data_IF_647341218255
#
_entry.id   IF_647341218255
#
_cell.length_a   1.000
_cell.length_b   1.000
_cell.length_c   1.000
_cell.angle_alpha   90.00
_cell.angle_beta   90.00
_cell.angle_gamma   90.00
#
_symmetry.space_group_name_H-M   'P 1'
#
loop_
_entity.id
_entity.type
_entity.pdbx_description
1 polymer ?
#
# COMPACT_ATOMS: atom_id res chain seq x y z
N UNK A 1 -30.18 21.68 42.88
CA UNK A 1 -28.92 21.42 41.84
C UNK A 1 -28.75 21.77 40.45
N UNK A 2 -28.45 23.33 40.64
CA UNK A 2 -28.32 23.62 38.89
C UNK A 2 -27.73 22.31 38.28
N UNK A 3 -27.98 22.29 36.85
CA UNK A 3 -27.26 21.73 35.95
C UNK A 3 -27.01 22.95 35.25
N UNK A 4 -25.42 23.27 35.67
CA UNK A 4 -24.77 23.82 34.61
C UNK A 4 -24.84 23.49 32.85
N UNK A 5 -25.88 24.07 32.22
CA UNK A 5 -25.45 23.41 30.50
C UNK A 5 -24.13 23.82 30.16
N UNK A 6 -23.22 23.62 30.37
CA UNK A 6 -21.96 23.28 29.65
C UNK A 6 -22.51 23.47 28.42
N UNK A 7 -22.08 24.56 27.65
CA UNK A 7 -22.29 24.92 26.14
C UNK A 7 -21.46 23.61 25.20
N UNK A 8 -21.85 22.70 24.83
CA UNK A 8 -21.50 22.11 23.89
C UNK A 8 -19.91 22.10 23.19
N UNK A 9 -19.29 21.80 23.21
CA UNK A 9 -18.25 22.05 21.95
C UNK A 9 -18.53 21.70 20.64
N UNK A 10 -18.20 22.35 19.80
CA UNK A 10 -18.63 22.12 18.15
C UNK A 10 -18.17 20.92 18.07
N UNK A 11 -17.48 20.56 18.54
CA UNK A 11 -16.53 18.94 18.30
C UNK A 11 -17.30 17.87 18.98
N UNK A 12 -17.75 18.27 19.49
CA UNK A 12 -19.15 17.11 20.84
C UNK A 12 -20.42 17.15 19.88
N UNK A 13 -20.70 18.53 19.52
CA UNK A 13 -22.19 18.38 18.50
C UNK A 13 -21.51 17.87 17.35
N UNK A 14 -20.45 17.91 16.50
CA UNK A 14 -20.24 16.80 15.57
C UNK A 14 -20.07 15.60 15.87
N UNK A 15 -19.33 15.15 16.90
CA UNK A 15 -19.34 13.77 16.90
C UNK A 15 -20.79 12.96 17.79
N UNK A 16 -21.82 13.66 18.56
CA UNK A 16 -23.20 13.62 18.16
C UNK A 16 -23.83 13.09 16.89
N UNK A 17 -23.51 14.35 15.90
CA UNK A 17 -24.05 13.98 15.00
C UNK A 17 -23.75 12.78 13.86
N UNK A 18 -22.17 12.74 13.94
CA UNK A 18 -21.72 11.33 13.67
C UNK A 18 -22.05 10.11 14.33
N UNK A 19 -22.29 9.92 15.65
CA UNK A 19 -23.14 8.71 16.16
C UNK A 19 -24.56 8.55 15.38
N UNK A 20 -25.37 9.39 15.88
CA UNK A 20 -26.57 9.34 15.81
C UNK A 20 -26.96 8.93 14.42
N UNK A 21 -26.17 9.54 13.27
CA UNK A 21 -26.25 9.10 12.01
C UNK A 21 -25.37 8.01 11.10
N UNK A 22 -25.14 6.97 12.18
CA UNK A 22 -24.24 5.87 11.35
C UNK A 22 -25.02 5.38 10.90
N UNK A 23 -26.43 5.14 10.74
CA UNK A 23 -26.88 3.95 9.87
C UNK A 23 -26.59 4.94 8.11
N UNK A 24 -27.09 6.24 7.99
CA UNK A 24 -26.71 7.07 7.00
C UNK A 24 -24.88 6.92 6.27
N UNK A 25 -24.02 6.97 7.64
CA UNK A 25 -23.07 6.71 7.03
C UNK A 25 -22.07 5.12 6.97
N UNK A 26 -23.00 3.76 7.17
CA UNK A 26 -22.71 3.04 6.54
C UNK A 26 -23.22 2.56 5.41
N UNK A 27 -24.05 3.38 5.07
CA UNK A 27 -25.18 3.26 3.54
C UNK A 27 -23.75 3.85 2.29
N UNK A 28 -23.05 5.11 3.22
CA UNK A 28 -22.44 6.17 2.45
C UNK A 28 -20.99 5.29 1.97
N UNK A 29 -20.25 4.46 2.90
CA UNK A 29 -19.21 3.69 3.32
C UNK A 29 -19.34 2.42 2.17
N UNK A 30 -20.90 2.21 1.97
CA UNK A 30 -21.28 0.87 0.98
C UNK A 30 -21.30 1.27 -0.14
N UNK A 31 -21.45 2.35 -0.24
CA UNK A 31 -21.70 2.58 -2.12
C UNK A 31 -20.13 3.22 -2.24
N UNK A 32 -19.74 3.98 -1.10
CA UNK A 32 -18.64 4.15 -2.11
C UNK A 32 -17.34 3.33 -2.18
N UNK A 33 -17.29 1.92 -0.85
CA UNK A 33 -16.22 1.01 -1.57
C UNK A 33 -17.13 0.04 -2.45
N UNK A 34 -18.14 -0.20 -2.83
CA UNK A 34 -18.31 -0.80 -4.04
C UNK A 34 -17.94 -0.05 -5.19
N UNK A 35 -18.10 1.53 -5.43
CA UNK A 35 -17.78 2.34 -6.51
C UNK A 35 -16.33 2.20 -6.10
N UNK A 36 -15.46 2.11 -5.51
CA UNK A 36 -14.10 2.70 -5.46
C UNK A 36 -13.02 0.88 -5.58
N UNK A 37 -14.00 -0.34 -5.26
CA UNK A 37 -13.90 -1.42 -5.79
C UNK A 37 -13.60 -1.61 -7.02
N UNK A 38 -14.79 -1.13 -7.96
CA UNK A 38 -15.17 -1.12 -9.17
C UNK A 38 -13.91 -0.41 -9.92
N UNK A 39 -13.25 0.60 -9.44
CA UNK A 39 -12.19 1.29 -10.13
C UNK A 39 -10.67 1.36 -9.76
N UNK A 40 -10.63 -0.08 -8.87
CA UNK A 40 -8.81 -0.51 -8.36
C UNK A 40 -8.94 -0.92 -10.02
N UNK A 41 -9.62 -1.86 -10.94
CA UNK A 41 -8.66 -2.23 -11.92
C UNK A 41 -8.17 -0.89 -12.98
N UNK A 42 -9.04 0.10 -12.79
CA UNK A 42 -9.08 1.76 -13.07
C UNK A 42 -7.57 2.27 -13.22
N UNK A 43 -6.75 1.69 -12.22
CA UNK A 43 -5.77 2.42 -11.84
C UNK A 43 -4.64 2.15 -12.27
N UNK A 44 -3.77 2.94 -13.72
CA UNK A 44 -2.36 2.71 -14.18
C UNK A 44 -1.16 2.79 -13.06
N UNK A 45 -0.90 1.94 -13.03
CA UNK A 45 1.13 1.92 -12.53
C UNK A 45 2.12 2.05 -13.28
N UNK A 46 2.75 2.92 -12.87
CA UNK A 46 3.88 3.31 -13.65
C UNK A 46 5.08 2.93 -13.52
N UNK A 47 5.52 1.90 -13.97
CA UNK A 47 6.90 1.17 -13.61
C UNK A 47 8.15 1.59 -14.25
N UNK A 48 8.05 2.91 -15.10
CA UNK A 48 8.70 3.75 -15.54
C UNK A 48 10.05 4.69 -14.65
N UNK A 49 10.93 4.48 -13.77
CA UNK A 49 11.30 5.36 -12.68
C UNK A 49 11.93 6.47 -13.51
N UNK A 50 11.90 6.80 -14.45
CA UNK A 50 12.94 7.44 -15.06
C UNK A 50 11.43 8.61 -15.86
N UNK A 51 10.44 8.38 -15.91
CA UNK A 51 9.20 9.30 -16.32
C UNK A 51 9.29 10.44 -15.27
N UNK A 52 9.56 9.74 -14.05
CA UNK A 52 9.35 10.89 -12.99
C UNK A 52 10.28 11.80 -12.85
N UNK A 53 11.92 11.94 -13.95
CA UNK A 53 13.23 12.84 -13.27
C UNK A 53 12.31 13.64 -13.99
N UNK A 54 13.09 15.25 -13.48
CA UNK A 54 12.49 16.58 -14.03
C UNK A 54 13.47 16.45 -15.89
N UNK A 55 12.25 17.56 -16.44
CA UNK A 55 12.47 17.54 -17.86
C UNK A 55 13.55 18.23 -18.13
N UNK A 56 14.50 18.99 -17.38
CA UNK A 56 15.40 19.75 -17.54
C UNK A 56 16.83 19.06 -17.45
N UNK A 57 16.86 17.75 -16.48
CA UNK A 57 18.01 16.81 -16.35
C UNK A 57 18.58 16.28 -17.99
N UNK A 58 20.17 16.06 -17.94
CA UNK A 58 20.46 16.00 -19.00
C UNK A 58 19.97 14.35 -19.40
N UNK A 59 19.49 13.22 -18.20
CA UNK A 59 19.36 11.99 -18.60
C UNK A 59 18.09 12.04 -19.23
N UNK A 60 16.71 12.47 -19.03
CA UNK A 60 15.67 12.71 -19.54
C UNK A 60 15.55 13.42 -20.94
N UNK A 61 16.90 14.45 -21.34
CA UNK A 61 16.43 14.95 -22.91
C UNK A 61 17.41 13.94 -23.31
N UNK A 62 18.04 13.34 -22.95
CA UNK A 62 18.81 12.07 -23.67
C UNK A 62 17.84 11.53 -23.91
N UNK A 63 17.17 10.53 -22.94
CA UNK A 63 15.80 9.69 -23.29
C UNK A 63 15.04 10.24 -24.32
N UNK A 64 14.16 11.23 -23.83
CA UNK A 64 13.48 12.11 -24.96
C UNK A 64 14.32 11.97 -26.42
N UNK A 65 15.31 12.36 -26.63
CA UNK A 65 16.22 12.50 -27.94
C UNK A 65 16.14 11.04 -28.33
N UNK A 66 16.12 9.96 -27.35
CA UNK A 66 16.25 8.91 -28.05
C UNK A 66 14.94 7.97 -28.50
N UNK A 67 13.90 8.16 -27.92
CA UNK A 67 12.59 8.17 -28.05
C UNK A 67 12.47 9.11 -29.80
N UNK A 68 12.69 9.95 -29.87
CA UNK A 68 12.31 10.98 -30.97
C UNK A 68 13.25 10.65 -32.35
N UNK A 69 13.89 9.97 -31.73
CA UNK A 69 15.15 10.20 -33.24
C UNK A 69 15.51 8.72 -33.36
N UNK A 70 15.27 7.59 -32.62
CA UNK A 70 15.80 6.34 -32.52
C UNK A 70 14.80 5.36 -31.90
N UNK A 71 14.35 4.27 -33.29
CA UNK A 71 13.29 3.22 -32.88
C UNK A 71 13.94 2.51 -31.92
N UNK A 72 13.21 2.53 -30.30
CA UNK A 72 14.11 1.14 -29.49
C UNK A 72 12.94 -0.01 -29.48
N UNK A 73 13.86 -0.74 -30.20
CA UNK A 73 13.36 -2.21 -30.06
C UNK A 73 13.29 -2.99 -28.67
N UNK A 74 12.65 -3.58 -28.74
CA UNK A 74 12.26 -4.18 -26.90
C UNK A 74 13.60 -4.76 -26.66
N UNK A 75 14.46 -5.74 -25.83
CA UNK A 75 15.61 -6.62 -25.61
C UNK A 75 15.14 -6.92 -24.09
N UNK A 76 16.06 -8.20 -23.45
CA UNK A 76 16.14 -8.58 -22.24
C UNK A 76 16.94 -9.15 -22.54
N UNK A 77 17.74 -9.56 -20.63
CA UNK A 77 18.52 -10.22 -20.21
C UNK A 77 18.17 -11.37 -19.92
N UNK A 78 18.28 -12.40 -20.20
CA UNK A 78 18.16 -13.91 -19.44
C UNK A 78 19.58 -14.52 -18.55
N UNK A 79 19.07 -14.75 -17.91
CA UNK A 79 20.54 -15.12 -16.67
C UNK A 79 19.88 -16.89 -16.71
N UNK A 80 21.05 -17.78 -16.62
CA UNK A 80 20.45 -19.13 -16.45
C UNK A 80 21.45 -19.68 -15.59
N UNK A 81 21.54 -20.53 -14.35
CA UNK A 81 22.12 -20.36 -13.12
C UNK A 81 22.33 -22.53 -13.47
N UNK A 82 23.33 -22.86 -12.82
CA UNK A 82 23.70 -23.87 -12.61
C UNK A 82 23.59 -24.75 -14.13
N UNK A 83 24.09 -24.31 -14.94
CA UNK A 83 23.96 -24.91 -16.52
C UNK A 83 25.40 -24.97 -16.98
N UNK A 84 26.14 -26.09 -18.19
CA UNK A 84 27.32 -25.96 -18.78
C UNK A 84 26.94 -25.23 -19.69
N UNK A 85 28.29 -25.02 -20.68
CA UNK A 85 28.14 -23.82 -21.51
C UNK A 85 27.40 -24.17 -22.67
N UNK A 86 27.92 -25.88 -23.14
CA UNK A 86 27.14 -26.75 -24.04
C UNK A 86 25.44 -26.80 -24.02
N UNK A 87 25.17 -26.57 -22.83
CA UNK A 87 23.66 -26.39 -22.21
C UNK A 87 23.07 -24.79 -22.76
N UNK A 88 23.82 -24.27 -22.34
CA UNK A 88 23.56 -22.82 -22.73
C UNK A 88 23.91 -22.40 -24.64
N UNK A 89 24.47 -23.19 -24.81
CA UNK A 89 24.75 -22.78 -26.41
C UNK A 89 23.55 -23.20 -27.11
N UNK A 90 22.84 -24.40 -26.52
CA UNK A 90 21.80 -24.98 -26.79
C UNK A 90 20.03 -24.10 -26.90
N UNK A 91 20.38 -23.60 -25.46
CA UNK A 91 19.38 -22.44 -25.30
C UNK A 91 19.32 -21.33 -26.04
N UNK A 92 20.51 -20.90 -26.46
CA UNK A 92 21.03 -19.36 -27.19
C UNK A 92 20.48 -19.77 -28.83
N UNK A 93 20.61 -21.07 -29.10
CA UNK A 93 19.74 -21.32 -30.55
C UNK A 93 18.33 -21.78 -30.26
N UNK A 94 18.05 -22.14 -29.29
CA UNK A 94 16.43 -22.10 -28.91
C UNK A 94 15.70 -20.53 -28.59
N UNK A 95 16.31 -19.66 -28.39
CA UNK A 95 16.20 -18.36 -27.99
C UNK A 95 16.25 -17.76 -29.07
N UNK A 96 17.36 -18.04 -30.46
CA UNK A 96 17.19 -17.34 -31.91
C UNK A 96 16.22 -18.15 -32.59
N UNK A 97 15.46 -18.92 -32.31
CA UNK A 97 14.47 -19.38 -32.76
C UNK A 97 13.08 -19.15 -32.82
N UNK A 98 12.90 -18.33 -32.13
CA UNK A 98 11.69 -17.76 -31.35
C UNK A 98 11.09 -16.77 -32.32
N UNK A 99 10.15 -16.61 -32.12
CA UNK A 99 8.78 -15.95 -33.19
C UNK A 99 9.36 -14.35 -32.17
N UNK A 100 9.51 -13.25 -33.14
CA UNK A 100 9.16 -12.09 -32.52
C UNK A 100 11.27 -11.65 -32.13
N UNK A 101 11.83 -12.38 -31.68
CA UNK A 101 13.54 -12.50 -32.05
C UNK A 101 14.13 -11.94 -32.68
N UNK A 102 14.78 -11.00 -32.23
CA UNK A 102 16.00 -10.23 -33.86
C UNK A 102 17.00 -11.26 -33.56
N UNK A 103 17.72 -11.15 -32.14
CA UNK A 103 19.18 -11.01 -32.15
C UNK A 103 19.20 -12.38 -30.47
N UNK A 104 19.89 -12.86 -30.95
CA UNK A 104 20.40 -13.78 -29.34
C UNK A 104 21.88 -12.89 -29.65
N UNK A 105 22.91 -12.48 -28.17
CA UNK A 105 23.99 -12.41 -27.84
C UNK A 105 25.02 -13.83 -27.09
N UNK A 106 25.43 -14.10 -27.28
CA UNK A 106 26.02 -15.29 -26.06
C UNK A 106 27.40 -15.78 -27.13
N UNK A 107 28.00 -15.94 -25.79
CA UNK A 107 29.71 -16.86 -26.29
C UNK A 107 30.11 -16.68 -25.15
N UNK A 108 31.80 -17.41 -25.54
CA UNK A 108 32.46 -17.62 -24.22
C UNK A 108 33.34 -16.96 -23.40
N UNK A 109 33.01 -15.39 -23.66
CA UNK A 109 33.38 -14.58 -22.81
C UNK A 109 32.63 -14.59 -21.49
N UNK A 110 33.71 -14.02 -20.51
CA UNK A 110 34.09 -13.92 -19.17
C UNK A 110 32.16 -13.28 -18.90
N UNK A 111 31.66 -12.44 -19.61
CA UNK A 111 30.67 -11.58 -19.23
C UNK A 111 29.56 -12.01 -20.00
N UNK A 112 29.30 -13.31 -20.75
CA UNK A 112 28.08 -14.08 -21.09
C UNK A 112 28.58 -15.43 -20.48
N UNK A 113 29.30 -16.15 -19.81
CA UNK A 113 29.57 -17.50 -19.22
C UNK A 113 30.61 -16.89 -18.09
N UNK A 114 29.97 -17.29 -17.02
CA UNK A 114 30.82 -17.51 -15.34
C UNK A 114 30.20 -18.23 -14.79
N UNK A 115 31.10 -19.01 -13.93
CA UNK A 115 30.96 -20.11 -12.57
C UNK A 115 29.34 -20.68 -12.61
N UNK A 116 29.41 -21.14 -14.22
CA UNK A 116 28.17 -22.01 -14.48
C UNK A 116 26.64 -21.38 -14.43
N UNK A 117 27.18 -20.39 -14.55
CA UNK A 117 26.02 -19.63 -14.64
C UNK A 117 26.13 -18.90 -16.54
N UNK A 118 24.92 -18.68 -17.14
CA UNK A 118 25.00 -18.34 -18.82
C UNK A 118 24.10 -17.19 -18.60
N UNK A 119 24.63 -15.84 -19.57
CA UNK A 119 23.95 -14.32 -19.73
C UNK A 119 23.73 -14.61 -20.78
N UNK A 120 22.21 -14.43 -21.43
CA UNK A 120 22.15 -14.10 -22.91
C UNK A 120 21.14 -12.56 -23.12
N UNK A 121 21.69 -11.97 -24.04
CA UNK A 121 20.99 -10.89 -24.50
C UNK A 121 20.40 -10.55 -25.93
N UNK A 122 18.95 -10.70 -25.35
CA UNK A 122 18.33 -10.89 -26.14
C UNK A 122 17.69 -9.59 -26.89
N UNK A 123 17.63 -9.31 -28.14
CA UNK A 123 16.95 -8.40 -28.75
C UNK A 123 15.65 -8.72 -29.53
N UNK A 124 14.21 -8.40 -29.20
CA UNK A 124 13.49 -8.29 -29.91
C UNK A 124 12.85 -7.77 -31.35
N UNK A 125 11.99 -7.90 -32.10
CA UNK A 125 11.64 -7.50 -33.24
C UNK A 125 10.90 -6.15 -33.18
N UNK A 126 9.80 -6.19 -31.73
CA UNK A 126 8.56 -5.37 -31.54
C UNK A 126 9.62 -3.97 -30.52
N UNK A 127 8.70 -2.74 -31.05
CA UNK A 127 9.14 -2.31 -30.09
C UNK A 127 9.21 -2.33 -28.83
N UNK A 128 9.64 -1.46 -27.80
CA UNK A 128 9.06 -1.50 -26.32
C UNK A 128 7.76 -1.50 -25.87
N UNK A 129 6.97 -2.20 -25.76
CA UNK A 129 5.74 -1.88 -24.68
C UNK A 129 4.60 -2.54 -25.90
N UNK A 130 4.96 -3.17 -27.34
CA UNK A 130 4.37 -3.23 -28.10
C UNK A 130 3.71 -4.71 -28.12
N UNK A 131 2.42 -5.42 -28.42
CA UNK A 131 2.16 -6.46 -28.09
C UNK A 131 2.96 -7.80 -28.93
N UNK A 132 3.40 -7.40 -29.74
CA UNK A 132 4.72 -8.52 -30.33
C UNK A 132 5.16 -8.35 -29.09
N UNK A 133 6.56 -7.47 -28.92
CA UNK A 133 7.48 -7.47 -27.48
C UNK A 133 6.97 -7.95 -26.57
N UNK A 134 5.86 -7.99 -26.06
CA UNK A 134 5.38 -8.70 -24.82
C UNK A 134 4.86 -10.26 -25.46
N UNK A 135 4.64 -10.55 -26.57
CA UNK A 135 4.21 -11.86 -26.88
C UNK A 135 5.58 -12.71 -26.63
N UNK A 136 6.94 -12.03 -27.36
CA UNK A 136 8.08 -12.94 -27.95
C UNK A 136 8.66 -12.61 -26.41
N UNK A 137 8.89 -11.80 -25.04
CA UNK A 137 9.34 -11.77 -23.70
C UNK A 137 8.55 -13.48 -23.01
N UNK A 138 6.94 -13.29 -23.34
CA UNK A 138 6.54 -14.66 -22.88
C UNK A 138 7.06 -16.11 -23.05
N UNK A 139 7.09 -16.07 -24.45
CA UNK A 139 7.71 -17.46 -25.05
C UNK A 139 9.22 -17.63 -24.85
N UNK A 140 10.16 -16.13 -24.52
CA UNK A 140 11.76 -16.61 -23.46
C UNK A 140 11.38 -17.14 -21.89
N UNK A 141 10.39 -16.64 -21.38
CA UNK A 141 9.99 -16.61 -20.04
C UNK A 141 9.86 -18.28 -20.10
N UNK A 142 8.62 -18.36 -21.04
CA UNK A 142 8.46 -19.93 -21.26
C UNK A 142 9.44 -21.22 -21.10
N UNK A 143 10.32 -20.90 -22.20
CA UNK A 143 11.74 -21.32 -23.02
C UNK A 143 12.49 -21.18 -21.64
N UNK A 144 12.77 -20.42 -20.44
CA UNK A 144 13.59 -20.52 -19.41
C UNK A 144 13.22 -21.14 -18.13
N UNK A 145 11.91 -20.85 -17.89
CA UNK A 145 11.17 -21.67 -17.04
C UNK A 145 11.50 -23.28 -16.33
N UNK A 146 12.13 -24.27 -17.20
CA UNK A 146 12.66 -25.43 -16.87
C UNK A 146 14.36 -24.95 -16.02
N UNK A 147 14.65 -23.85 -16.59
CA UNK A 147 15.95 -23.69 -15.61
C UNK A 147 15.78 -23.12 -14.07
N UNK A 148 16.98 -23.18 -13.73
CA UNK A 148 17.37 -22.07 -12.55
C UNK A 148 17.61 -20.50 -13.26
N UNK A 149 16.47 -19.54 -13.53
CA UNK A 149 16.97 -18.23 -14.57
C UNK A 149 16.52 -16.74 -13.82
N UNK A 150 16.29 -15.87 -14.30
CA UNK A 150 16.36 -14.93 -14.03
C UNK A 150 15.93 -14.11 -15.64
N UNK A 151 14.73 -13.37 -15.80
CA UNK A 151 14.59 -12.45 -16.94
C UNK A 151 14.37 -11.49 -17.03
N UNK A 152 15.11 -10.03 -17.13
CA UNK A 152 14.91 -9.07 -16.72
C UNK A 152 14.83 -8.17 -18.14
N UNK A 153 13.74 -7.58 -18.62
CA UNK A 153 13.37 -7.03 -19.86
C UNK A 153 13.61 -5.28 -19.93
N UNK A 154 14.10 -4.54 -20.88
CA UNK A 154 14.61 -3.71 -20.85
C UNK A 154 12.86 -3.15 -21.36
N UNK A 155 13.05 -1.40 -20.28
CA UNK A 155 12.03 -0.78 -19.70
C UNK A 155 11.55 -1.90 -18.30
N UNK A 156 11.57 -2.47 -17.92
CA UNK A 156 11.33 -3.12 -16.54
C UNK A 156 12.53 -3.74 -15.99
N UNK A 157 13.32 -3.31 -15.63
CA UNK A 157 14.80 -3.40 -14.74
C UNK A 157 14.43 -3.99 -13.66
N UNK A 158 13.16 -4.46 -13.07
CA UNK A 158 12.98 -4.60 -12.25
C UNK A 158 12.00 -5.99 -12.22
N UNK A 159 11.76 -6.68 -13.13
CA UNK A 159 10.37 -7.54 -13.24
C UNK A 159 9.37 -7.28 -12.30
N UNK A 160 8.46 -6.44 -12.88
CA UNK A 160 7.37 -5.70 -12.31
C UNK A 160 6.45 -7.18 -11.77
N UNK A 161 6.46 -8.13 -12.21
CA UNK A 161 5.32 -9.75 -11.52
C UNK A 161 6.46 -9.88 -10.28
N UNK A 162 7.32 -10.13 -10.18
CA UNK A 162 8.29 -10.64 -8.95
C UNK A 162 8.01 -9.58 -8.27
N UNK A 163 8.44 -8.52 -8.36
CA UNK A 163 8.00 -7.53 -7.17
C UNK A 163 6.96 -7.62 -7.13
N UNK A 164 5.54 -7.42 -7.46
CA UNK A 164 4.59 -7.89 -6.89
C UNK A 164 3.95 -9.04 -6.46
N UNK A 165 4.69 -9.80 -6.49
CA UNK A 165 5.19 -10.55 -5.33
C UNK A 165 5.46 -10.78 -4.31
N UNK A 166 6.45 -10.25 -4.30
CA UNK A 166 7.44 -10.17 -3.20
C UNK A 166 6.10 -9.24 -2.36
N UNK A 167 6.08 -8.25 -2.87
CA UNK A 167 5.27 -7.28 -2.13
C UNK A 167 3.86 -7.48 -1.49
N UNK A 168 3.36 -8.70 -2.09
CA UNK A 168 2.11 -9.33 -1.33
C UNK A 168 2.46 -10.37 -0.69
N UNK A 169 3.88 -11.15 -0.31
CA UNK A 169 4.10 -11.57 0.47
C UNK A 169 4.60 -10.86 1.59
N UNK A 170 5.46 -9.31 1.72
CA UNK A 170 5.59 -8.20 2.45
C UNK A 170 4.36 -7.72 3.55
N UNK A 171 3.41 -7.73 2.31
CA UNK A 171 2.11 -6.95 3.47
C UNK A 171 1.12 -8.33 4.02
N UNK A 172 1.72 -9.66 3.54
CA UNK A 172 1.15 -10.49 4.03
C UNK A 172 2.05 -10.63 5.73
N UNK A 173 2.89 -10.66 5.41
CA UNK A 173 4.17 -10.76 7.10
C UNK A 173 3.49 -9.45 8.08
N UNK A 174 3.43 -8.18 7.39
CA UNK A 174 3.08 -7.24 8.03
C UNK A 174 1.81 -7.59 8.12
N UNK A 175 0.88 -7.63 7.66
CA UNK A 175 -0.40 -7.91 8.00
C UNK A 175 -1.00 -8.55 9.52
N UNK A 176 0.09 -10.04 9.73
CA UNK A 176 -0.24 -11.11 9.95
C UNK A 176 0.84 -10.36 12.08
N UNK A 177 1.87 -9.64 11.53
CA UNK A 177 2.36 -9.14 12.47
C UNK A 177 1.44 -8.22 13.39
N UNK A 178 0.79 -7.88 12.69
CA UNK A 178 -0.44 -6.22 13.04
C UNK A 178 -1.48 -7.07 13.65
N UNK A 179 -2.02 -8.05 13.36
CA UNK A 179 -2.77 -8.68 13.72
C UNK A 179 -2.38 -9.65 15.30
N UNK A 180 -1.65 -9.89 15.16
CA UNK A 180 -0.55 -10.54 16.42
C UNK A 180 -0.65 -9.74 17.56
N UNK A 181 0.04 -8.29 17.12
CA UNK A 181 0.44 -7.18 17.85
C UNK A 181 -1.04 -6.87 18.56
N UNK A 182 -2.07 -6.95 17.54
CA UNK A 182 -3.48 -6.04 17.81
C UNK A 182 -4.12 -7.36 18.79
N UNK A 183 -3.86 -8.28 18.88
CA UNK A 183 -4.44 -9.55 19.68
C UNK A 183 -3.74 -9.75 21.13
N UNK A 184 -2.81 -9.15 21.04
CA UNK A 184 -2.04 -8.99 22.62
C UNK A 184 -2.00 -7.84 23.29
N UNK A 185 -2.72 -6.60 22.62
CA UNK A 185 -2.45 -5.13 22.71
C UNK A 185 -4.42 -4.92 23.16
N UNK A 186 -5.06 -5.80 22.31
CA UNK A 186 -6.55 -5.56 22.27
C UNK A 186 -7.06 -5.88 23.49
N UNK A 187 -8.04 -5.25 24.24
CA UNK A 187 -9.23 -6.26 25.86
C UNK A 187 -10.35 -7.18 24.86
N UNK A 188 -10.28 -7.24 23.50
CA UNK A 188 -11.73 -8.10 23.13
C UNK A 188 -11.06 -8.40 21.65
N UNK A 189 -11.25 -10.01 20.89
CA UNK A 189 -10.84 -10.03 20.42
C UNK A 189 -12.09 -9.80 18.74
N UNK A 190 -12.90 -8.87 19.06
CA UNK A 190 -14.20 -8.29 18.45
C UNK A 190 -13.87 -6.55 18.19
N UNK A 191 -12.86 -6.22 19.18
CA UNK A 191 -11.92 -4.93 18.44
C UNK A 191 -11.10 -5.21 17.47
N UNK A 192 -10.43 -6.11 17.16
CA UNK A 192 -9.11 -6.56 16.13
C UNK A 192 -10.10 -6.63 14.99
N UNK A 193 -11.39 -7.14 15.11
CA UNK A 193 -12.19 -7.45 13.87
C UNK A 193 -12.34 -6.07 13.49
N UNK A 194 -12.90 -5.15 13.93
CA UNK A 194 -13.58 -3.49 14.00
C UNK A 194 -12.47 -2.89 13.69
N UNK A 195 -10.99 -3.10 14.14
CA UNK A 195 -9.84 -2.61 13.49
C UNK A 195 -9.45 -2.94 12.00
N UNK A 196 -9.37 -4.10 11.43
CA UNK A 196 -9.55 -4.90 10.05
C UNK A 196 -10.60 -4.02 9.24
N UNK A 197 -11.93 -4.31 9.39
CA UNK A 197 -13.35 -3.47 8.89
C UNK A 197 -12.76 -2.21 8.57
N UNK A 198 -12.11 -1.39 9.47
CA UNK A 198 -11.67 -0.21 9.25
C UNK A 198 -10.67 0.24 8.13
N UNK A 199 -9.52 -0.90 8.29
CA UNK A 199 -8.35 -0.48 7.84
C UNK A 199 -8.87 -1.05 6.24
N UNK A 200 -9.25 -2.19 5.82
CA UNK A 200 -10.05 -2.42 4.36
C UNK A 200 -11.05 -1.55 3.55
N UNK A 201 -11.40 -1.32 4.74
CA UNK A 201 -12.63 0.32 3.92
C UNK A 201 -11.52 1.20 3.56
N UNK A 202 -10.68 1.41 4.51
CA UNK A 202 -9.80 2.63 4.13
C UNK A 202 -9.14 2.22 3.33
N UNK A 203 -8.46 1.43 3.36
CA UNK A 203 -7.71 1.19 2.19
C UNK A 203 -8.20 1.51 0.26
N UNK A 204 -9.65 0.21 0.42
CA UNK A 204 -10.30 0.22 -0.58
C UNK A 204 -10.12 2.10 -0.93
N UNK A 205 -10.83 2.66 -0.43
CA UNK A 205 -10.85 3.83 -0.65
C UNK A 205 -9.46 4.79 -1.42
N UNK A 206 -8.80 4.81 -0.71
CA UNK A 206 -7.65 5.20 -1.25
C UNK A 206 -6.95 4.70 -2.15
N UNK A 207 -6.69 3.11 -2.31
CA UNK A 207 -6.46 2.43 -3.86
C UNK A 207 -7.70 2.87 -4.67
N UNK A 208 -8.93 2.63 -4.82
CA UNK A 208 -9.84 3.12 -5.51
C UNK A 208 -10.31 4.43 -6.07
N UNK A 209 -9.62 5.27 -5.35
CA UNK A 209 -9.46 6.66 -5.88
C UNK A 209 -8.17 6.85 -6.35
N UNK A 210 -7.49 6.44 -6.64
CA UNK A 210 -5.97 6.42 -7.06
C UNK A 210 -6.38 6.71 -9.20
N UNK A 211 -7.32 5.97 -9.21
CA UNK A 211 -7.62 6.16 -10.99
C UNK A 211 -7.94 7.96 -11.36
N UNK A 212 -8.45 8.78 -10.07
CA UNK A 212 -8.44 10.36 -9.98
C UNK A 212 -6.91 11.14 -10.50
N UNK A 213 -5.86 10.21 -10.43
CA UNK A 213 -4.28 10.79 -11.19
C UNK A 213 -4.23 9.63 -12.42
N UNK A 214 -3.00 10.39 -13.56
CA UNK A 214 -2.98 9.91 -14.82
C UNK A 214 -2.40 8.71 -14.45
N UNK A 215 -1.36 8.57 -13.68
CA UNK A 215 -0.91 7.16 -13.35
C UNK A 215 -0.33 7.38 -11.88
N UNK A 216 0.13 5.99 -11.30
CA UNK A 216 0.22 6.26 -9.73
C UNK A 216 2.31 5.03 -10.13
N UNK A 217 2.77 6.00 -9.32
CA UNK A 217 4.36 5.07 -9.44
C UNK A 217 4.24 3.65 -8.64
N UNK A 218 4.66 2.75 -8.92
CA UNK A 218 4.43 1.26 -8.41
C UNK A 218 5.25 1.58 -7.10
N UNK A 219 6.57 2.11 -6.78
CA UNK A 219 6.62 2.59 -5.26
C UNK A 219 5.70 3.19 -4.31
N UNK A 220 4.87 4.41 -5.31
CA UNK A 220 3.98 4.66 -4.27
C UNK A 220 2.79 3.66 -4.05
N UNK A 221 2.57 2.62 -4.95
CA UNK A 221 1.67 2.16 -5.04
C UNK A 221 1.69 0.96 -3.49
N UNK A 222 2.80 0.35 -3.94
CA UNK A 222 3.44 -0.77 -2.45
C UNK A 222 3.38 0.24 -1.58
N UNK A 223 4.10 1.22 -1.38
CA UNK A 223 4.47 1.78 0.06
C UNK A 223 3.08 2.44 0.79
N UNK A 224 2.01 2.88 -0.13
CA UNK A 224 0.66 3.32 0.33
C UNK A 224 0.29 2.30 1.01
N UNK A 225 0.19 1.03 0.63
CA UNK A 225 -1.11 -0.07 1.61
C UNK A 225 0.07 -0.15 3.21
N UNK A 226 1.20 0.13 2.82
CA UNK A 226 1.57 -0.82 4.28
C UNK A 226 1.85 0.34 4.99
N UNK A 227 2.31 1.79 4.53
CA UNK A 227 1.78 2.99 5.45
C UNK A 227 0.39 3.10 6.15
N UNK A 228 -0.33 2.92 5.15
CA UNK A 228 -1.88 3.71 5.27
C UNK A 228 -2.26 2.18 6.50
N UNK A 229 -2.00 0.94 6.42
CA UNK A 229 -2.13 -0.20 7.69
C UNK A 229 -1.63 0.25 8.60
N UNK A 230 -0.30 0.68 8.71
CA UNK A 230 0.34 1.10 10.07
C UNK A 230 -0.88 2.25 10.82
N UNK A 231 -0.65 3.25 9.81
CA UNK A 231 -1.84 4.51 10.38
C UNK A 231 -2.96 4.31 10.57
N UNK A 232 -3.80 3.44 9.81
CA UNK A 232 -5.14 3.34 10.27
C UNK A 232 -5.36 2.80 11.33
N UNK A 233 -4.55 1.60 12.03
CA UNK A 233 -4.75 0.77 13.07
C UNK A 233 -4.38 1.69 14.43
N UNK A 234 -3.61 2.07 14.01
CA UNK A 234 -3.28 3.24 15.29
C UNK A 234 -4.38 4.76 15.29
N UNK A 235 -4.92 5.23 14.87
CA UNK A 235 -5.88 5.67 14.63
C UNK A 235 -7.17 4.96 15.38
N UNK A 236 -7.51 4.07 15.12
CA UNK A 236 -8.92 2.89 15.32
C UNK A 236 -8.00 2.50 17.24
N UNK A 237 -6.84 2.05 16.95
CA UNK A 237 -6.73 2.08 18.51
C UNK A 237 -6.98 3.19 19.78
N UNK A 238 -6.43 4.48 18.89
CA UNK A 238 -6.29 5.40 19.55
C UNK A 238 -7.54 5.76 20.47
N UNK A 239 -8.82 5.53 19.21
CA UNK A 239 -10.32 5.85 19.51
C UNK A 239 -10.82 4.88 20.51
N UNK A 240 -10.76 3.49 19.93
CA UNK A 240 -11.27 2.29 20.73
C UNK A 240 -10.80 2.72 22.30
N UNK A 241 -9.22 2.92 22.69
CA UNK A 241 -9.05 3.41 23.87
C UNK A 241 -9.85 4.28 24.73
N UNK A 242 -10.26 5.57 24.15
CA UNK A 242 -11.12 6.60 24.60
C UNK A 242 -12.50 5.80 24.95
N UNK A 243 -12.87 4.69 24.14
CA UNK A 243 -14.15 4.58 23.68
C UNK A 243 -14.51 3.58 25.43
N UNK A 244 -13.29 2.44 25.53
CA UNK A 244 -13.51 1.47 26.70
C UNK A 244 -13.32 2.58 27.78
N UNK A 245 -12.15 3.38 28.02
CA UNK A 245 -11.83 4.50 29.29
C UNK A 245 -13.29 4.95 29.65
N UNK A 246 -14.22 5.45 28.18
CA UNK A 246 -15.31 6.31 28.77
C UNK A 246 -16.53 5.11 29.10
N UNK A 247 -16.63 3.87 28.76
CA UNK A 247 -17.27 2.79 29.28
C UNK A 247 -16.78 2.26 30.69
N UNK A 248 -15.48 2.56 31.04
CA UNK A 248 -15.05 2.21 32.20
C UNK A 248 -15.24 2.86 33.45
N UNK A 249 -15.61 4.01 33.45
CA UNK A 249 -16.48 5.59 33.64
C UNK A 249 -18.05 4.77 34.05
N UNK A 250 -18.03 4.13 33.52
CA UNK A 250 -19.90 3.81 33.82
C UNK A 250 -20.77 4.59 32.22
N UNK A 251 -20.15 5.57 31.92
CA UNK A 251 -20.87 5.69 30.73
C UNK A 251 -21.90 4.63 29.42
N UNK A 252 -23.35 5.20 29.19
CA UNK A 252 -23.60 3.96 28.39
C UNK A 252 -23.40 4.15 26.96
N UNK A 253 -23.18 3.02 25.85
CA UNK A 253 -22.40 2.53 24.88
C UNK A 253 -22.71 3.92 24.11
N UNK A 254 -23.81 4.54 23.85
CA UNK A 254 -23.91 5.71 23.36
C UNK A 254 -23.10 7.28 23.44
N UNK A 255 -22.92 7.57 24.70
CA UNK A 255 -22.35 8.33 25.24
C UNK A 255 -21.16 8.47 25.59
N UNK A 256 -20.84 7.03 25.93
CA UNK A 256 -19.06 6.84 25.77
C UNK A 256 -18.55 7.07 24.12
N UNK A 257 -18.94 6.77 23.35
CA UNK A 257 -19.06 6.81 21.92
C UNK A 257 -18.95 8.20 21.07
N UNK A 258 -19.88 8.95 21.69
CA UNK A 258 -19.79 10.81 21.36
C UNK A 258 -18.38 10.85 22.65
N UNK A 259 -18.47 10.91 23.82
CA UNK A 259 -17.17 11.37 24.34
C UNK A 259 -16.01 11.21 23.68
N UNK A 260 -15.52 9.81 23.66
CA UNK A 260 -14.64 9.32 23.09
C UNK A 260 -14.10 9.83 21.61
N UNK A 261 -15.12 9.42 20.80
CA UNK A 261 -15.25 10.57 19.68
C UNK A 261 -14.36 11.94 19.58
N UNK A 262 -15.60 12.80 20.18
CA UNK A 262 -15.11 14.09 20.28
C UNK A 262 -13.44 14.59 21.27
N UNK A 263 -12.91 13.43 21.74
CA UNK A 263 -11.43 13.59 22.22
C UNK A 263 -10.59 13.27 20.93
N UNK A 264 -10.72 12.05 20.59
CA UNK A 264 -10.00 11.27 19.63
C UNK A 264 -9.79 12.37 18.06
N UNK A 265 -11.19 13.10 17.98
CA UNK A 265 -10.97 13.67 16.47
C UNK A 265 -9.72 14.15 17.00
N UNK A 266 -9.85 15.57 18.05
CA UNK A 266 -8.93 16.32 18.21
C UNK A 266 -7.14 15.46 18.57
N UNK A 267 -7.71 14.42 19.09
CA UNK A 267 -5.83 13.72 19.19
C UNK A 267 -5.18 13.24 17.86
N UNK A 268 -6.14 12.65 16.92
CA UNK A 268 -6.05 12.31 16.03
C UNK A 268 -5.76 13.47 14.63
N UNK A 269 -6.57 14.48 14.54
CA UNK A 269 -6.40 15.15 13.51
C UNK A 269 -5.21 16.03 13.97
N UNK A 270 -4.91 16.21 15.04
CA UNK A 270 -3.26 16.68 15.69
C UNK A 270 -2.14 15.66 14.62
N UNK A 271 -2.20 14.29 15.31
CA UNK A 271 -1.07 13.78 14.86
C UNK A 271 -1.62 13.81 13.41
N UNK A 272 -2.59 13.76 12.52
CA UNK A 272 -2.40 13.22 11.18
C UNK A 272 -1.97 14.43 10.05
N UNK A 273 -2.25 15.75 10.84
CA UNK A 273 -1.83 17.10 10.32
C UNK A 273 -0.20 17.22 10.34
N UNK A 274 0.17 16.68 11.25
CA UNK A 274 1.99 16.56 11.76
C UNK A 274 2.73 15.99 10.32
N UNK A 275 1.58 14.50 9.88
CA UNK A 275 2.29 13.44 9.34
C UNK A 275 1.97 13.90 7.69
N UNK A 276 0.83 14.57 7.22
CA UNK A 276 0.77 15.10 5.78
C UNK A 276 1.07 16.48 6.04
N UNK A 277 1.94 17.41 6.56
CA UNK A 277 2.90 18.24 6.83
C UNK A 277 3.99 17.18 5.81
N UNK A 278 4.44 16.47 6.34
CA UNK A 278 5.83 15.59 6.36
C UNK A 278 5.55 15.22 4.77
N UNK A 279 4.38 14.83 4.42
CA UNK A 279 4.20 14.26 3.27
C UNK A 279 3.74 15.33 2.13
N UNK A 280 3.64 16.55 2.45
CA UNK A 280 3.61 18.00 1.61
C UNK A 280 4.58 18.15 1.71
N UNK A 281 5.16 18.81 2.11
CA UNK A 281 7.00 18.89 2.10
C UNK A 281 7.34 17.56 0.89
N UNK A 282 7.54 16.91 0.75
CA UNK A 282 7.70 15.69 -0.60
C UNK A 282 7.16 16.03 -1.82
N UNK A 283 6.09 16.97 -1.94
CA UNK A 283 5.60 17.23 -3.15
C UNK A 283 6.60 18.56 -3.91
N UNK A 284 7.11 19.49 -2.84
CA UNK A 284 8.57 20.34 -3.35
C UNK A 284 9.13 19.63 -3.69
N UNK A 285 9.70 18.68 -3.89
CA UNK A 285 11.13 17.83 -4.23
C UNK A 285 11.14 18.33 -5.99
N UNK A 286 12.19 18.29 -6.64
CA UNK A 286 12.32 18.17 -8.06
C UNK A 286 11.86 17.13 -8.54
N UNK A 287 12.40 16.14 -7.70
CA UNK A 287 12.24 14.29 -8.19
C UNK A 287 10.53 13.87 -8.24
N UNK A 288 9.65 13.96 -9.58
CA UNK A 288 8.58 14.30 -9.43
C UNK A 288 7.92 12.62 -8.20
N UNK A 289 8.56 11.97 -8.35
CA UNK A 289 8.03 10.60 -7.76
C UNK A 289 7.71 10.73 -6.04
N UNK A 290 8.62 12.33 -5.23
CA UNK A 290 8.06 13.01 -4.38
C UNK A 290 6.99 13.60 -4.38
N UNK A 291 5.94 14.42 -5.57
CA UNK A 291 4.73 14.77 -5.16
C UNK A 291 3.76 13.74 -5.51
N UNK A 292 4.03 12.12 -6.14
CA UNK A 292 2.92 11.35 -6.38
C UNK A 292 2.89 10.42 -4.96
N UNK A 293 4.33 10.37 -4.38
CA UNK A 293 4.58 9.81 -2.89
C UNK A 293 3.33 10.93 -1.89
N UNK A 294 3.62 12.05 -2.03
CA UNK A 294 2.83 13.07 -0.74
C UNK A 294 1.72 12.81 -1.24
N UNK A 295 1.43 12.82 -2.53
CA UNK A 295 -0.41 13.03 -2.58
C UNK A 295 -0.76 11.69 -2.08
N UNK A 296 -0.67 10.47 -2.70
CA UNK A 296 -1.27 9.33 -2.69
C UNK A 296 -1.38 8.92 -1.42
N UNK A 297 0.22 9.39 -0.52
CA UNK A 297 0.08 9.17 1.34
C UNK A 297 -0.78 9.63 1.72
N UNK A 298 -0.83 11.24 1.65
CA UNK A 298 -1.84 12.20 2.47
C UNK A 298 -3.24 12.06 2.26
N UNK A 299 -3.58 11.33 0.85
CA UNK A 299 -5.22 11.03 0.67
C UNK A 299 -5.18 9.50 1.64
N UNK A 300 -4.37 8.92 1.61
CA UNK A 300 -4.73 7.41 2.48
C UNK A 300 -4.75 7.80 3.89
N UNK A 301 -3.87 8.90 4.34
CA UNK A 301 -4.37 9.12 5.78
C UNK A 301 -5.30 9.98 6.21
N UNK A 302 -5.82 10.33 5.00
CA UNK A 302 -7.25 11.43 5.48
C UNK A 302 -8.62 10.40 4.95
N UNK A 303 -8.35 9.18 3.83
CA UNK A 303 -9.35 8.08 4.02
C UNK A 303 -9.10 7.25 4.99
N UNK A 304 -7.97 7.02 5.84
CA UNK A 304 -7.70 6.44 7.14
C UNK A 304 -8.47 7.42 8.01
N UNK A 305 -8.69 8.44 8.67
CA UNK A 305 -8.80 8.88 9.27
C UNK A 305 -10.42 9.52 9.30
N UNK A 306 -10.99 9.63 7.94
CA UNK A 306 -12.48 9.43 7.74
C UNK A 306 -13.48 8.15 7.99
N UNK A 307 -12.70 6.92 7.99
CA UNK A 307 -12.69 5.93 8.27
C UNK A 307 -13.25 5.58 9.47
N UNK A 308 -12.55 6.07 10.70
CA UNK A 308 -11.86 5.94 11.71
C UNK A 308 -13.09 7.08 12.42
N UNK A 309 -13.75 8.12 12.25
CA UNK A 309 -14.22 8.80 12.41
C UNK A 309 -15.63 8.68 12.12
N UNK A 310 -15.88 8.03 11.19
CA UNK A 310 -17.28 8.19 10.74
C UNK A 310 -17.78 6.82 10.59
N UNK A 311 -16.70 5.59 10.55
CA UNK A 311 -17.69 4.09 9.94
C UNK A 311 -17.37 3.71 11.79
N UNK A 312 -16.43 3.81 12.32
CA UNK A 312 -15.56 2.80 13.24
C UNK A 312 -16.65 3.31 14.96
N UNK A 313 -17.38 4.83 14.65
CA UNK A 313 -17.98 5.17 15.92
C UNK A 313 -19.35 3.97 16.29
N UNK A 314 -19.90 3.32 14.27
CA UNK A 314 -20.93 2.47 13.81
C UNK A 314 -20.54 1.01 14.30
N UNK A 315 -19.58 0.88 14.07
CA UNK A 315 -18.95 -0.39 14.25
C UNK A 315 -18.59 -1.00 16.15
N UNK A 316 -18.45 0.02 16.72
CA UNK A 316 -18.15 -0.51 17.82
C UNK A 316 -19.52 -0.59 18.45
N UNK A 317 -20.56 0.44 18.29
CA UNK A 317 -22.03 0.46 18.49
C UNK A 317 -22.50 -0.94 17.93
N UNK A 318 -22.50 -1.51 16.85
CA UNK A 318 -23.20 -2.45 16.27
C UNK A 318 -22.12 -4.14 17.11
N UNK A 319 -21.10 -3.98 17.31
CA UNK A 319 -20.54 -4.86 18.17
C UNK A 319 -20.27 -4.67 19.64
N UNK A 320 -20.90 -4.01 20.30
CA UNK A 320 -21.12 -4.02 21.80
C UNK A 320 -20.71 -4.71 22.34
N UNK A 321 -22.20 -5.40 22.37
CA UNK A 321 -22.51 -6.31 22.86
C UNK A 321 -21.50 -7.63 22.98
N UNK A 322 -20.73 -8.01 21.45
CA UNK A 322 -19.93 -9.09 21.36
C UNK A 322 -18.51 -8.41 21.78
N UNK A 323 -18.52 -7.33 21.98
CA UNK A 323 -17.03 -6.19 22.68
C UNK A 323 -17.30 -7.46 24.39
N UNK A 324 -18.04 -6.91 24.66
CA UNK A 324 -18.22 -6.70 25.83
C UNK A 324 -18.18 -8.62 26.62
N UNK A 325 -19.28 -9.36 25.83
CA UNK A 325 -19.14 -10.75 25.94
C UNK A 325 -17.26 -11.62 25.50
N UNK A 326 -16.49 -10.71 24.43
CA UNK A 326 -15.53 -11.66 24.41
C UNK A 326 -14.26 -10.85 24.90
N UNK A 327 -14.11 -9.93 26.01
CA UNK A 327 -13.42 -9.71 26.76
C UNK A 327 -12.94 -10.31 27.27
N UNK A 328 -11.58 -9.93 27.91
CA UNK A 328 -10.59 -10.90 28.34
C UNK A 328 -9.56 -10.05 29.24
N UNK A 329 -8.79 -10.95 30.14
CA UNK A 329 -8.02 -9.78 30.91
C UNK A 329 -6.85 -9.56 30.12
N UNK A 330 -6.17 -8.48 30.28
CA UNK A 330 -5.01 -7.74 29.57
C UNK A 330 -4.13 -8.62 29.41
N UNK A 331 -3.22 -9.32 28.71
CA UNK A 331 -2.11 -10.39 28.60
C UNK A 331 -0.99 -9.30 29.27
N UNK A 332 -0.45 -7.93 28.85
CA UNK A 332 0.21 -7.53 29.37
C UNK A 332 -0.62 -6.80 30.94
N UNK A 333 0.95 -7.11 31.67
CA UNK A 333 0.42 -5.84 32.95
C UNK A 333 0.41 -4.45 32.83
N UNK A 334 -0.69 -3.93 32.94
CA UNK A 334 -0.73 -2.59 33.05
C UNK A 334 0.76 -1.59 33.71
N UNK A 335 1.64 -1.02 33.13
CA UNK A 335 2.67 -0.34 33.29
C UNK A 335 2.58 0.87 34.23
N UNK A 336 1.28 0.84 34.81
CA UNK A 336 0.47 2.07 35.59
C UNK A 336 1.43 1.97 36.95
N UNK A 337 1.90 0.98 37.24
CA UNK A 337 2.96 0.53 38.99
C UNK A 337 4.58 1.04 38.82
N UNK A 338 4.54 1.60 37.71
CA UNK A 338 6.09 2.78 37.53
C UNK A 338 6.10 4.20 37.76
N UNK A 339 5.27 4.25 38.72
CA UNK A 339 5.14 5.74 39.18
C UNK A 339 6.50 5.85 40.17
N UNK A 340 7.59 7.20 39.62
CA UNK A 340 8.15 6.97 40.82
C UNK A 340 7.82 6.91 42.37
N UNK A 341 8.96 6.55 43.33
CA UNK A 341 8.25 6.41 44.54
C UNK A 341 8.11 8.16 45.27
N UNK A 342 7.10 7.90 46.43
CA UNK A 342 6.41 8.79 47.15
C UNK A 342 8.10 9.68 47.72
N UNK A 343 8.20 10.68 47.11
CA UNK A 343 8.97 11.29 48.18
C UNK A 343 8.88 11.93 49.44
#
# INVERSE_FOLDING_TARGET
MSQTSSSETPVTKLARFIVDKRKAFFLVFLAAVLFCGSSIDKVVVNNDITSYLPAETETRRGLTLMDEEFTTYASAQVMLSNVTYRQAEKVAAQLAELDGVSSVAFDDSTDHFKDSSALFSVSFTGEEGSPEADAALAAVKELAAPYDHYVFPSGDPYDSDSLMQEMTVILAIAAAVIVAVLLFTSKSYLEVLVFLIVFVVSAILNMGTNFLFDSVSFITNAIAVVLQLALAIDYAIIFCHRYMEERDNGLDAREADIAALSKAIVEISSSSLTTISGLVALMLMQFRIGFDMGIVLSKGIVCSMLSVFLLMPGLLMLFNRGIEKTRHKNLVPSIAGWGPPPL
#
